data_IF_425307816559
#
_entry.id   IF_425307816559
#
_cell.length_a   1.000
_cell.length_b   1.000
_cell.length_c   1.000
_cell.angle_alpha   90.00
_cell.angle_beta   90.00
_cell.angle_gamma   90.00
#
_symmetry.space_group_name_H-M   'P 1'
#
loop_
_entity.id
_entity.type
_entity.pdbx_description
1 polymer ?
#
# COMPACT_ATOMS: atom_id res chain seq x y z
N UNK A 1 19.26 -10.53 -16.55
CA UNK A 1 19.62 -9.25 -15.99
C UNK A 1 20.89 -9.14 -17.19
N UNK A 2 20.43 -9.40 -18.70
CA UNK A 2 21.33 -8.81 -19.62
C UNK A 2 22.33 -7.33 -19.79
N UNK A 3 21.68 -6.31 -19.04
CA UNK A 3 21.90 -4.95 -19.39
C UNK A 3 22.71 -4.64 -18.49
N UNK A 4 22.89 -5.45 -16.89
CA UNK A 4 23.93 -4.93 -16.42
C UNK A 4 23.96 -3.71 -15.51
N UNK A 5 22.55 -3.12 -15.53
CA UNK A 5 22.86 -1.96 -14.25
C UNK A 5 23.06 -2.32 -13.46
N UNK A 6 23.57 -0.78 -12.58
CA UNK A 6 24.18 -0.81 -10.93
C UNK A 6 25.36 -1.61 -11.09
N UNK A 7 25.81 -2.05 -9.91
CA UNK A 7 26.81 -2.69 -9.21
C UNK A 7 26.44 -4.48 -8.99
N UNK A 8 27.27 -5.30 -9.70
CA UNK A 8 27.20 -6.39 -9.84
C UNK A 8 27.02 -7.12 -8.00
N UNK A 9 27.51 -6.50 -7.37
CA UNK A 9 27.94 -6.86 -5.86
C UNK A 9 26.92 -5.92 -5.14
N UNK A 10 26.49 -5.38 -5.30
CA UNK A 10 25.53 -4.03 -4.71
C UNK A 10 24.36 -4.32 -5.02
N UNK A 11 23.86 -4.73 -6.18
CA UNK A 11 22.87 -5.37 -7.22
C UNK A 11 21.75 -3.66 -6.97
N UNK A 12 22.41 -2.57 -6.89
CA UNK A 12 21.96 -1.56 -7.06
C UNK A 12 21.49 -0.82 -8.25
N UNK A 13 21.21 -1.15 -9.18
CA UNK A 13 20.62 -0.71 -10.51
C UNK A 13 19.42 0.08 -10.21
N UNK A 14 18.70 1.08 -10.79
CA UNK A 14 17.26 1.23 -11.41
C UNK A 14 17.10 1.63 -12.72
N UNK A 15 16.21 1.08 -13.09
CA UNK A 15 15.93 1.32 -14.47
C UNK A 15 14.49 2.28 -14.74
N UNK A 16 14.29 3.47 -15.20
CA UNK A 16 13.33 3.76 -15.42
C UNK A 16 12.51 3.49 -17.32
N UNK A 17 11.87 2.63 -17.45
CA UNK A 17 11.40 2.43 -18.88
C UNK A 17 9.79 3.68 -18.70
N UNK A 18 9.89 3.91 -20.24
CA UNK A 18 8.89 4.55 -20.76
C UNK A 18 8.58 4.10 -22.09
N UNK A 19 7.09 4.05 -22.24
CA UNK A 19 6.78 3.75 -23.77
C UNK A 19 5.68 4.26 -24.18
N UNK A 20 5.87 5.54 -24.48
CA UNK A 20 5.59 7.13 -24.85
C UNK A 20 4.05 6.90 -25.40
N UNK A 21 3.98 5.66 -26.49
CA UNK A 21 2.64 5.40 -27.56
C UNK A 21 1.95 4.78 -26.71
N UNK A 22 2.19 4.15 -25.49
CA UNK A 22 1.51 2.92 -25.14
C UNK A 22 0.77 3.66 -23.53
N UNK A 23 1.93 4.70 -23.51
CA UNK A 23 1.26 5.56 -22.08
C UNK A 23 1.60 4.90 -20.74
N UNK A 24 2.50 4.06 -21.12
CA UNK A 24 3.13 2.91 -19.55
C UNK A 24 4.66 3.59 -19.27
N UNK A 25 4.77 3.33 -17.99
CA UNK A 25 6.04 3.68 -17.53
C UNK A 25 6.27 2.36 -16.62
N UNK A 26 7.48 2.24 -16.66
CA UNK A 26 8.11 1.27 -15.24
C UNK A 26 9.37 1.64 -14.88
N UNK A 27 9.44 1.24 -13.32
CA UNK A 27 10.48 1.42 -12.75
C UNK A 27 11.03 0.18 -12.09
N UNK A 28 12.47 -0.72 -12.67
CA UNK A 28 12.81 -1.59 -11.84
C UNK A 28 13.71 -1.58 -11.12
N UNK A 29 13.75 -2.12 -9.74
CA UNK A 29 14.46 -1.76 -8.79
C UNK A 29 15.62 -3.31 -8.33
N UNK A 30 17.04 -2.90 -8.25
CA UNK A 30 17.91 -3.72 -8.26
C UNK A 30 17.77 -4.17 -6.38
N UNK A 31 17.94 -5.43 -6.10
CA UNK A 31 17.69 -5.59 -4.68
C UNK A 31 18.15 -5.01 -3.75
N UNK A 32 19.34 -4.27 -3.92
CA UNK A 32 20.41 -4.08 -2.52
C UNK A 32 19.60 -2.38 -2.63
N UNK A 33 18.49 -1.89 -3.70
CA UNK A 33 17.87 -0.78 -3.20
C UNK A 33 16.57 -0.92 -2.78
N UNK A 34 16.46 -2.14 -2.46
CA UNK A 34 14.46 -2.63 -1.86
C UNK A 34 14.54 -1.52 -0.94
N UNK A 35 15.40 -1.18 0.26
CA UNK A 35 15.19 -0.54 1.67
C UNK A 35 15.15 0.63 1.38
N UNK A 36 15.79 1.18 0.47
CA UNK A 36 15.05 2.70 -0.18
C UNK A 36 14.16 2.97 -0.85
N UNK A 37 13.92 2.04 -2.41
CA UNK A 37 12.88 2.40 -3.25
C UNK A 37 12.29 0.83 -3.47
N UNK A 38 11.28 0.75 -2.19
CA UNK A 38 10.42 -0.28 -2.28
C UNK A 38 9.03 -0.38 -3.33
N UNK A 39 8.82 -1.29 -3.44
CA UNK A 39 7.54 -1.08 -4.95
C UNK A 39 6.56 0.17 -4.64
N UNK A 40 5.93 0.26 -3.54
CA UNK A 40 5.21 1.66 -3.27
C UNK A 40 5.96 2.96 -3.62
N UNK A 41 7.72 2.99 -3.27
CA UNK A 41 7.79 4.35 -3.48
C UNK A 41 8.14 4.38 -4.71
N UNK A 42 8.54 3.56 -5.37
CA UNK A 42 8.46 3.31 -7.00
C UNK A 42 7.02 3.41 -7.54
N UNK A 43 6.11 3.07 -6.97
CA UNK A 43 4.58 3.85 -7.42
C UNK A 43 4.42 4.62 -7.36
N UNK A 44 4.36 5.39 -6.05
CA UNK A 44 4.28 6.62 -5.54
C UNK A 44 5.21 7.75 -6.95
N UNK A 45 6.09 7.34 -7.02
CA UNK A 45 7.16 8.63 -7.63
C UNK A 45 6.26 8.09 -9.61
N UNK A 46 6.22 7.13 -9.88
CA UNK A 46 5.27 7.23 -11.29
C UNK A 46 4.09 8.26 -11.04
N UNK A 47 3.33 7.50 -10.02
CA UNK A 47 1.57 8.17 -9.74
C UNK A 47 1.94 9.62 -9.50
N UNK A 48 2.62 10.10 -8.86
CA UNK A 48 3.00 12.29 -7.86
C UNK A 48 3.97 12.55 -9.05
N UNK A 49 4.95 12.01 -9.40
CA UNK A 49 6.02 12.95 -9.55
C UNK A 49 6.18 12.87 -11.14
N UNK A 50 6.08 11.73 -11.95
CA UNK A 50 5.98 11.78 -13.45
C UNK A 50 4.85 11.62 -13.73
N UNK A 51 4.23 11.07 -13.83
CA UNK A 51 2.83 11.35 -14.59
C UNK A 51 2.36 12.34 -14.78
N UNK A 52 1.77 13.37 -13.73
CA UNK A 52 1.31 15.05 -13.73
C UNK A 52 1.72 15.28 -14.63
N UNK A 53 3.30 15.65 -15.40
CA UNK A 53 3.65 16.18 -16.04
C UNK A 53 3.38 15.18 -17.16
N UNK A 54 3.65 14.26 -17.69
CA UNK A 54 3.53 13.61 -18.67
C UNK A 54 2.30 13.73 -19.55
N UNK A 55 1.23 13.72 -18.01
CA UNK A 55 -0.26 14.17 -18.78
C UNK A 55 -0.21 15.40 -19.21
N UNK A 56 0.57 16.65 -18.79
CA UNK A 56 0.54 18.23 -19.56
C UNK A 56 1.44 17.65 -20.93
N UNK A 57 2.20 16.90 -21.23
CA UNK A 57 3.03 16.38 -23.14
C UNK A 57 4.20 17.11 -22.45
N UNK A 58 4.18 17.50 -20.96
CA UNK A 58 5.87 17.65 -20.14
C UNK A 58 6.79 16.21 -20.25
N UNK A 59 7.18 15.45 -21.29
CA UNK A 59 7.98 14.52 -20.96
C UNK A 59 9.60 14.56 -20.16
N UNK A 60 10.04 15.92 -20.68
CA UNK A 60 11.46 15.95 -20.68
C UNK A 60 11.66 16.25 -18.88
N UNK A 61 10.46 17.10 -18.72
CA UNK A 61 10.32 17.51 -17.07
C UNK A 61 9.88 15.98 -16.30
N UNK A 62 9.07 15.49 -16.83
CA UNK A 62 8.58 14.34 -15.89
C UNK A 62 9.76 13.13 -15.92
N UNK A 63 10.73 13.47 -16.48
CA UNK A 63 11.78 12.21 -16.52
C UNK A 63 12.42 12.90 -15.37
N UNK A 64 12.91 13.96 -15.93
CA UNK A 64 13.92 14.88 -15.24
C UNK A 64 13.59 14.53 -13.36
N UNK A 65 12.21 15.42 -13.45
CA UNK A 65 12.13 15.21 -11.74
C UNK A 65 12.25 13.58 -11.39
N UNK A 66 11.44 13.07 -12.20
CA UNK A 66 11.18 11.18 -11.83
C UNK A 66 12.85 10.77 -11.41
N UNK A 67 14.19 11.47 -12.08
CA UNK A 67 15.20 11.10 -11.75
C UNK A 67 15.75 11.60 -10.77
N UNK A 68 15.26 13.02 -10.32
CA UNK A 68 15.80 13.67 -9.24
C UNK A 68 15.44 13.19 -7.89
N UNK A 69 13.69 12.69 -7.66
CA UNK A 69 13.26 11.77 -6.86
C UNK A 69 13.43 10.53 -6.54
N UNK A 70 14.67 9.72 -7.26
CA UNK A 70 15.22 8.80 -7.53
C UNK A 70 16.66 8.97 -6.72
N UNK A 71 17.03 9.61 -7.72
CA UNK A 71 18.78 10.04 -6.79
C UNK A 71 18.64 9.95 -5.24
N UNK A 72 17.58 10.72 -5.24
CA UNK A 72 17.59 11.64 -3.44
C UNK A 72 17.33 10.38 -2.99
N UNK A 73 16.91 9.54 -2.97
CA UNK A 73 16.54 8.27 -1.86
C UNK A 73 17.53 7.01 -2.42
N UNK A 74 18.45 7.52 -3.47
CA UNK A 74 19.64 6.12 -3.56
C UNK A 74 20.64 7.40 -2.94
N UNK A 75 20.62 8.60 -2.32
CA UNK A 75 21.78 9.40 -1.85
C UNK A 75 21.85 9.10 -0.34
N UNK A 76 20.68 9.41 0.03
CA UNK A 76 20.31 8.99 1.53
C UNK A 76 20.55 7.46 1.98
N UNK A 77 20.00 6.24 1.13
CA UNK A 77 20.77 5.12 1.21
C UNK A 77 22.10 4.70 1.73
N UNK A 78 23.11 5.39 0.96
CA UNK A 78 24.18 5.93 1.32
C UNK A 78 24.78 6.62 1.83
N UNK A 79 24.06 7.76 2.21
CA UNK A 79 24.93 8.71 3.12
C UNK A 79 25.68 9.93 2.04
N UNK A 80 25.37 9.70 0.63
CA UNK A 80 25.84 10.92 0.22
C UNK A 80 25.37 11.91 -0.24
N UNK A 81 26.22 13.16 -0.13
CA UNK A 81 25.93 14.72 -0.69
C UNK A 81 25.66 14.48 -2.39
N UNK A 82 24.78 15.27 -2.83
CA UNK A 82 24.66 15.34 -4.40
C UNK A 82 24.74 16.66 -4.23
N UNK A 83 26.25 17.04 -4.98
CA UNK A 83 26.65 18.13 -5.66
C UNK A 83 27.02 18.47 -7.22
N UNK A 84 25.40 18.52 -7.44
CA UNK A 84 25.40 18.20 -8.88
C UNK A 84 24.65 19.50 -9.55
N UNK A 85 25.07 19.97 -10.27
CA UNK A 85 24.90 21.47 -10.73
C UNK A 85 22.94 21.26 -11.50
N UNK A 86 21.83 21.39 -10.94
CA UNK A 86 21.02 21.31 -11.81
C UNK A 86 19.83 20.51 -10.58
N UNK A 87 20.69 19.57 -9.76
CA UNK A 87 19.95 18.76 -8.88
C UNK A 87 19.00 19.39 -7.98
N UNK A 88 17.80 19.01 -7.88
CA UNK A 88 16.90 19.60 -6.97
C UNK A 88 16.25 18.61 -6.39
N UNK A 89 16.25 18.55 -4.95
CA UNK A 89 15.90 17.28 -4.21
C UNK A 89 14.45 17.57 -4.07
N UNK A 90 13.72 16.31 -4.46
CA UNK A 90 12.64 15.60 -4.53
C UNK A 90 11.64 15.48 -3.87
N UNK A 91 11.04 15.93 -2.44
CA UNK A 91 10.38 15.63 -1.42
C UNK A 91 9.37 14.84 -2.11
N UNK A 92 9.90 13.26 -1.99
CA UNK A 92 8.19 12.48 -2.21
C UNK A 92 7.29 12.45 -0.86
N UNK A 93 6.53 13.45 -0.67
CA UNK A 93 5.55 13.24 0.58
C UNK A 93 5.06 11.91 0.90
N UNK A 94 4.83 11.30 1.86
CA UNK A 94 4.76 10.02 2.40
C UNK A 94 2.68 10.70 2.49
N UNK A 95 1.79 10.18 1.37
CA UNK A 95 0.65 9.96 1.17
C UNK A 95 0.15 8.83 2.14
N UNK A 96 -0.76 9.47 3.18
CA UNK A 96 -1.10 8.96 4.47
C UNK A 96 -2.26 7.80 3.58
N UNK A 97 -2.05 6.87 3.22
CA UNK A 97 -3.19 6.05 1.87
C UNK A 97 -4.32 5.78 2.80
N UNK A 98 -4.89 5.97 3.98
CA UNK A 98 -5.90 5.53 4.33
C UNK A 98 -7.05 5.64 3.42
N UNK A 99 -8.09 5.22 3.05
CA UNK A 99 -8.66 5.03 2.09
C UNK A 99 -9.81 5.42 2.56
N UNK A 100 -10.62 6.45 2.47
CA UNK A 100 -11.80 6.94 3.23
C UNK A 100 -13.22 5.87 3.70
N UNK A 101 -12.96 4.95 3.28
CA UNK A 101 -13.54 3.40 3.52
C UNK A 101 -12.65 2.94 5.11
N UNK A 102 -11.45 2.70 4.52
CA UNK A 102 -10.40 2.37 5.91
C UNK A 102 -10.35 3.50 7.29
N UNK A 103 -10.75 5.02 6.52
CA UNK A 103 -11.38 5.73 8.01
C UNK A 103 -12.23 5.16 8.62
N UNK A 104 -13.80 5.60 7.75
CA UNK A 104 -14.68 4.96 8.06
C UNK A 104 -14.83 3.84 9.31
N UNK A 105 -14.31 3.00 8.57
CA UNK A 105 -13.93 1.35 9.34
C UNK A 105 -12.97 1.59 10.49
N UNK A 106 -12.03 2.30 10.34
CA UNK A 106 -11.28 2.54 12.26
C UNK A 106 -12.12 3.41 12.91
N UNK A 107 -13.25 4.24 12.35
CA UNK A 107 -14.30 5.10 12.96
C UNK A 107 -15.50 3.94 13.93
N UNK A 108 -15.65 3.08 12.83
CA UNK A 108 -16.78 2.34 13.34
C UNK A 108 -16.15 1.32 14.36
N UNK A 109 -14.87 0.74 14.01
CA UNK A 109 -14.18 0.05 14.95
C UNK A 109 -14.13 0.82 17.09
N UNK A 110 -13.76 2.05 16.41
CA UNK A 110 -13.46 3.03 17.65
C UNK A 110 -15.20 3.09 18.51
N UNK A 111 -16.24 3.54 17.86
CA UNK A 111 -17.22 3.10 18.14
C UNK A 111 -18.29 2.23 18.68
N UNK A 112 -17.97 0.78 18.05
CA UNK A 112 -18.07 -0.31 18.80
C UNK A 112 -17.53 -0.61 19.77
N UNK A 113 -15.72 -0.31 19.72
CA UNK A 113 -15.31 -0.32 21.29
C UNK A 113 -15.86 0.45 22.41
N UNK A 114 -16.35 1.79 21.97
CA UNK A 114 -17.07 2.83 23.11
C UNK A 114 -18.05 2.28 23.29
N UNK A 115 -19.58 1.69 22.81
CA UNK A 115 -20.57 0.94 22.73
C UNK A 115 -20.38 -0.08 23.59
N UNK A 116 -19.43 -0.86 23.40
CA UNK A 116 -19.52 -2.31 24.47
C UNK A 116 -18.51 -1.85 25.98
N UNK A 117 -17.57 -1.23 25.63
CA UNK A 117 -16.99 -0.47 27.14
C UNK A 117 -18.60 0.93 27.88
N UNK A 118 -18.81 1.42 27.23
CA UNK A 118 -19.85 2.35 27.60
C UNK A 118 -21.05 1.42 28.13
N UNK A 119 -21.45 0.47 27.69
CA UNK A 119 -22.80 -0.33 27.34
C UNK A 119 -22.80 -1.39 28.84
N UNK A 120 -21.55 -2.04 28.97
CA UNK A 120 -21.09 -2.49 30.36
C UNK A 120 -20.79 -1.59 31.44
N UNK A 121 -20.95 -0.55 31.55
CA UNK A 121 -20.43 0.91 32.75
C UNK A 121 -21.90 1.21 32.99
N UNK A 122 -23.09 1.24 32.02
CA UNK A 122 -24.17 0.86 32.40
C UNK A 122 -25.29 0.39 32.86
N UNK A 123 -24.86 -1.09 31.93
CA UNK A 123 -25.67 -2.56 32.17
C UNK A 123 -25.55 -2.87 33.55
N UNK A 124 -24.92 -3.02 34.45
CA UNK A 124 -24.40 -3.18 35.66
C UNK A 124 -25.14 -2.21 36.99
N UNK A 125 -26.04 -2.16 36.55
CA UNK A 125 -27.00 -1.71 37.74
C UNK A 125 -28.63 -2.13 38.06
N UNK A 126 -29.40 -2.89 37.02
CA UNK A 126 -30.49 -3.77 37.03
C UNK A 126 -30.27 -5.18 36.53
N UNK A 127 -29.92 -5.73 37.15
CA UNK A 127 -30.66 -7.29 37.02
C UNK A 127 -29.52 -8.38 37.80
N UNK A 128 -29.93 -8.49 39.32
CA UNK A 128 -29.27 -9.29 40.08
C UNK A 128 -29.65 -9.73 41.03
N UNK A 129 -31.28 -9.85 40.84
CA UNK A 129 -31.86 -10.40 42.47
C UNK A 129 -32.98 -11.36 41.90
N UNK A 130 -33.39 -12.69 41.49
CA UNK A 130 -34.24 -13.98 42.13
C UNK A 130 -35.65 -13.80 41.17
N UNK A 131 -35.51 -14.95 40.82
CA UNK A 131 -37.12 -15.60 40.05
C UNK A 131 -38.06 -15.67 41.79
N UNK A 132 -39.04 -16.64 41.22
CA UNK A 132 -39.02 -17.39 40.18
C UNK A 132 -40.73 -17.05 39.82
N UNK A 133 -41.51 -17.60 38.83
CA UNK A 133 -42.77 -18.12 38.23
C UNK A 133 -43.74 -17.28 37.16
N UNK A 134 -44.57 -18.51 36.75
CA UNK A 134 -45.67 -18.32 35.77
C UNK A 134 -45.91 -17.33 34.64
N UNK A 135 -45.75 -18.56 33.72
CA UNK A 135 -46.28 -18.69 32.92
C UNK A 135 -46.09 -17.56 31.11
N UNK A 136 -45.97 -17.71 30.14
CA UNK A 136 -46.63 -18.64 29.24
C UNK A 136 -46.79 -18.16 28.33
N UNK A 137 -46.66 -19.09 26.83
CA UNK A 137 -46.89 -18.83 25.34
C UNK A 137 -46.34 -17.77 24.63
N UNK A 138 -45.54 -17.95 23.43
CA UNK A 138 -46.24 -18.18 22.03
C UNK A 138 -44.63 -17.97 21.16
N UNK A 139 -44.36 -18.72 20.75
CA UNK A 139 -44.59 -19.16 19.26
C UNK A 139 -42.96 -18.06 18.70
N UNK A 140 -42.43 -19.18 17.47
CA UNK A 140 -42.59 -20.54 17.24
C UNK A 140 -41.56 -19.71 15.85
N UNK A 141 -41.06 -21.43 15.29
CA UNK A 141 -40.64 -21.33 13.61
C UNK A 141 -39.32 -20.88 13.91
N UNK A 142 -38.78 -22.51 13.61
CA UNK A 142 -37.34 -23.40 13.10
C UNK A 142 -37.46 -23.21 11.55
N UNK A 143 -36.42 -22.47 10.91
CA UNK A 143 -36.11 -22.72 9.58
C UNK A 143 -34.73 -23.63 9.43
N UNK A 144 -34.71 -24.91 9.11
CA UNK A 144 -33.61 -25.01 8.28
C UNK A 144 -33.04 -25.04 6.85
N UNK A 145 -31.35 -24.77 6.38
CA UNK A 145 -31.20 -25.12 5.55
C UNK A 145 -29.79 -24.70 5.37
N UNK A 146 -28.49 -25.26 5.15
CA UNK A 146 -28.57 -26.56 4.12
C UNK A 146 -27.36 -26.45 3.40
N UNK A 147 -26.37 -27.33 3.83
CA UNK A 147 -25.66 -27.33 2.39
C UNK A 147 -24.30 -26.76 2.28
N UNK A 148 -23.11 -27.57 2.70
CA UNK A 148 -22.50 -27.70 1.64
C UNK A 148 -20.98 -26.56 1.07
N UNK A 149 -19.58 -27.16 1.07
CA UNK A 149 -18.94 -26.22 0.37
C UNK A 149 -17.33 -26.62 0.72
N UNK A 150 -17.01 -27.70 0.55
CA UNK A 150 -14.90 -27.81 0.72
C UNK A 150 -14.41 -27.13 -0.53
N UNK A 151 -13.37 -26.61 -0.30
CA UNK A 151 -12.25 -26.36 -1.14
C UNK A 151 -11.09 -25.85 -0.19
N UNK A 152 -9.65 -26.52 -0.48
CA UNK A 152 -8.65 -26.91 -1.01
C UNK A 152 -8.11 -26.58 -1.83
N UNK A 153 -7.27 -26.01 -1.90
CA UNK A 153 -6.14 -24.70 -2.85
C UNK A 153 -5.55 -23.89 -2.77
N UNK A 154 -4.92 -23.52 -2.43
CA UNK A 154 -3.74 -24.12 -3.09
C UNK A 154 -2.17 -23.05 -2.28
N UNK A 155 -1.43 -23.71 -1.63
CA UNK A 155 0.08 -23.05 -1.51
C UNK A 155 0.64 -22.58 -3.17
N UNK A 156 0.99 -21.33 -3.30
CA UNK A 156 1.71 -20.96 -4.39
C UNK A 156 3.14 -20.64 -3.79
N UNK A 157 4.06 -21.80 -4.00
CA UNK A 157 5.32 -21.16 -4.05
C UNK A 157 5.89 -21.18 -5.69
N UNK A 158 6.76 -20.41 -5.84
CA UNK A 158 7.67 -19.97 -6.98
C UNK A 158 7.92 -18.57 -7.85
N UNK A 159 9.04 -18.59 -7.35
CA UNK A 159 9.63 -17.67 -7.90
C UNK A 159 10.65 -16.85 -7.66
N UNK A 160 12.27 -16.70 -7.01
CA UNK A 160 12.50 -15.79 -6.47
C UNK A 160 12.89 -14.71 -7.54
N UNK A 161 12.10 -13.76 -7.96
CA UNK A 161 12.95 -12.42 -8.57
C UNK A 161 12.79 -11.43 -7.74
N UNK A 162 13.31 -11.82 -6.65
CA UNK A 162 13.75 -10.38 -5.27
C UNK A 162 14.80 -9.13 -6.16
N UNK A 163 13.79 -8.31 -7.09
CA UNK A 163 14.26 -6.90 -7.45
C UNK A 163 12.57 -6.19 -6.90
N UNK A 164 12.53 -5.48 -6.48
CA UNK A 164 11.03 -4.44 -6.15
C UNK A 164 10.93 -3.28 -7.49
N UNK A 165 10.12 -3.06 -7.77
CA UNK A 165 9.33 -2.01 -8.95
C UNK A 165 8.14 -1.96 -9.47
N UNK A 166 7.46 -0.75 -9.69
CA UNK A 166 6.44 -0.10 -9.90
C UNK A 166 5.93 -0.09 -11.24
N UNK A 167 4.53 -0.11 -11.89
CA UNK A 167 4.33 0.20 -13.08
C UNK A 167 3.04 1.16 -13.40
N UNK A 168 3.19 1.90 -13.79
CA UNK A 168 1.98 2.68 -13.97
C UNK A 168 1.91 3.78 -15.66
N UNK A 169 0.35 4.40 -15.66
CA UNK A 169 0.80 5.08 -16.97
C UNK A 169 -0.02 6.11 -16.51
N UNK A 170 -0.65 7.48 -17.44
CA UNK A 170 -0.40 8.67 -17.49
C UNK A 170 -1.95 9.06 -19.02
#
# INVERSE_FOLDING_TARGET
RSWGIGSSSKNNGVLLLVAKEDRKLRIEVGYGLEGAIPDSVADRIIRNVIAPSFQQGDFDGGVLDGFNALVTLVAEEYDLEIDAEGYVAIETEEDSEYSFLEMVFMVMIVIFILITYFGRFFGTSMMGRGGPGRGSWTGGGGWSGGGGGRSSGGGFGGGSSGGGGASGGW
#
